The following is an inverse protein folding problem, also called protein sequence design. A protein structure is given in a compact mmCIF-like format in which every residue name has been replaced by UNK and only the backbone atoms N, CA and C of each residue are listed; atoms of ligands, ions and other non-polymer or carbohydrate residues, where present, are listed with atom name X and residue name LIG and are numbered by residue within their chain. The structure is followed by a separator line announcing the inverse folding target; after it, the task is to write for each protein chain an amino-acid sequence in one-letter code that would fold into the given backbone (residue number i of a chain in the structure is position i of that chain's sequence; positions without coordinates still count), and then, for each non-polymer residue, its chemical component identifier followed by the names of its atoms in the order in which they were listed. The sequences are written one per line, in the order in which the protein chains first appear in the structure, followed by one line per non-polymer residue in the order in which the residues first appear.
data_IF_985183635240
#
_entry.id   IF_985183635240
#
_cell.length_a   1.000
_cell.length_b   1.000
_cell.length_c   1.000
_cell.angle_alpha   90.00
_cell.angle_beta   90.00
_cell.angle_gamma   90.00
#
_symmetry.space_group_name_H-M   'P 1'
#
loop_
_entity.id
_entity.type
_entity.pdbx_description
1 polymer ?
#
# COMPACT_ATOMS: atom_id res chain seq x y z
N UNK A 1 -9.95 18.31 2.97
CA UNK A 1 -8.19 18.12 3.83
C UNK A 1 -7.62 19.26 3.42
N UNK A 2 -7.10 19.40 4.56
CA UNK A 2 -5.24 20.32 4.39
C UNK A 2 -4.47 20.19 3.73
N UNK A 3 -3.69 20.33 2.95
CA UNK A 3 -2.39 19.58 2.00
C UNK A 3 -1.85 19.15 3.09
N UNK A 4 -1.41 17.39 2.90
CA UNK A 4 -0.51 16.41 3.64
C UNK A 4 0.67 15.43 2.74
N UNK A 5 1.24 15.11 3.49
CA UNK A 5 2.67 14.47 3.11
C UNK A 5 2.02 13.07 3.01
N UNK A 6 2.03 12.42 2.10
CA UNK A 6 2.26 11.26 1.26
C UNK A 6 3.26 10.62 1.31
N UNK A 7 3.23 9.31 1.44
CA UNK A 7 4.19 8.47 1.10
C UNK A 7 3.35 7.20 0.91
N UNK A 8 3.78 7.00 -0.67
CA UNK A 8 3.00 5.71 -1.69
C UNK A 8 4.11 4.51 -1.65
N UNK A 9 4.56 3.43 -1.42
CA UNK A 9 5.44 2.67 -1.46
C UNK A 9 4.68 1.72 -2.76
N UNK A 10 5.67 1.54 -3.89
CA UNK A 10 5.24 0.41 -5.38
C UNK A 10 4.41 1.68 -5.98
N UNK A 11 4.23 3.04 -5.88
CA UNK A 11 3.31 4.04 -6.60
C UNK A 11 3.76 4.64 -7.95
N UNK A 12 4.59 3.45 -8.56
CA UNK A 12 4.82 3.74 -9.96
C UNK A 12 3.83 3.27 -11.07
N UNK A 13 2.85 2.15 -10.64
CA UNK A 13 2.08 1.48 -11.41
C UNK A 13 0.74 0.55 -10.73
N UNK A 14 -0.28 0.76 -11.04
CA UNK A 14 -1.45 -0.05 -10.35
C UNK A 14 -2.32 0.89 -9.52
N UNK A 15 -2.44 0.10 -8.19
CA UNK A 15 -3.38 0.95 -7.29
C UNK A 15 -2.03 1.76 -7.00
N UNK A 16 -0.59 1.71 -6.47
CA UNK A 16 0.03 3.36 -6.01
C UNK A 16 -0.20 4.14 -7.03
N UNK A 17 -0.27 3.73 -8.13
CA UNK A 17 0.10 5.07 -9.28
C UNK A 17 -1.24 5.78 -9.32
N UNK A 18 -2.39 5.19 -9.05
CA UNK A 18 -3.71 5.40 -9.00
C UNK A 18 -3.87 6.69 -7.58
N UNK A 19 -3.45 6.01 -6.75
CA UNK A 19 -3.12 6.59 -5.14
C UNK A 19 -2.30 8.31 -5.03
N UNK A 20 -1.09 7.64 -5.95
CA UNK A 20 -0.06 8.91 -6.34
C UNK A 20 -1.02 10.06 -7.06
N UNK A 21 -1.59 9.45 -7.89
CA UNK A 21 -2.65 10.34 -8.84
C UNK A 21 -3.46 11.29 -8.09
N UNK A 22 -4.30 10.28 -7.40
CA UNK A 22 -5.39 10.80 -6.92
C UNK A 22 -4.76 12.01 -5.32
N UNK A 23 -3.95 11.81 -4.73
CA UNK A 23 -3.44 11.89 -3.89
C UNK A 23 -2.72 13.73 -4.27
N UNK A 24 -1.84 14.03 -5.28
CA UNK A 24 -1.66 14.81 -6.27
C UNK A 24 -2.85 15.99 -6.78
N UNK A 25 -3.91 15.50 -6.81
CA UNK A 25 -4.99 16.01 -7.91
C UNK A 25 -5.39 16.71 -6.56
N UNK A 26 -5.26 16.23 -5.62
CA UNK A 26 -6.14 16.81 -4.06
C UNK A 26 -5.06 17.95 -3.47
N UNK A 27 -4.01 18.39 -4.29
CA UNK A 27 -2.88 19.07 -3.70
C UNK A 27 -2.09 18.54 -2.55
N UNK A 28 -2.31 17.47 -2.41
CA UNK A 28 -1.06 16.81 -1.80
C UNK A 28 0.28 16.91 -1.61
N UNK A 29 1.26 16.78 -1.40
CA UNK A 29 2.66 16.65 -1.36
C UNK A 29 3.06 15.33 -1.12
N UNK A 30 3.94 14.62 -2.40
CA UNK A 30 3.66 13.13 -2.44
C UNK A 30 5.61 12.62 -2.82
N UNK A 31 5.76 11.60 -2.00
CA UNK A 31 6.90 10.70 -2.78
C UNK A 31 6.90 9.57 -2.94
N UNK A 32 6.93 9.21 -3.45
CA UNK A 32 6.51 7.41 -3.88
C UNK A 32 7.37 6.87 -4.17
N UNK A 33 7.95 5.03 -4.06
CA UNK A 33 8.86 4.38 -4.44
C UNK A 33 8.42 3.19 -5.43
N UNK A 34 9.45 2.87 -6.24
CA UNK A 34 9.47 2.14 -7.03
C UNK A 34 10.51 1.49 -7.75
N UNK A 35 10.96 0.16 -8.31
CA UNK A 35 11.78 -0.40 -8.40
C UNK A 35 12.48 -0.07 -10.06
N UNK A 36 11.48 0.35 -10.66
CA UNK A 36 11.70 0.61 -12.06
C UNK A 36 11.73 1.86 -12.36
N UNK A 37 13.23 2.28 -12.66
CA UNK A 37 13.29 3.48 -12.79
C UNK A 37 12.46 4.34 -14.30
N UNK A 38 11.97 4.06 -15.37
CA UNK A 38 11.40 4.43 -16.49
C UNK A 38 9.81 4.72 -16.08
N UNK A 39 9.26 3.71 -15.56
CA UNK A 39 7.88 3.65 -14.79
C UNK A 39 7.87 4.54 -13.59
N UNK A 40 8.83 5.17 -13.05
CA UNK A 40 9.32 6.07 -11.84
C UNK A 40 9.18 7.48 -12.65
N UNK A 41 9.84 7.33 -13.59
CA UNK A 41 10.41 8.78 -14.52
C UNK A 41 8.77 9.38 -14.90
N UNK A 42 8.25 8.59 -16.01
CA UNK A 42 6.82 9.04 -16.47
C UNK A 42 5.76 8.95 -15.07
N UNK A 43 5.70 8.28 -14.13
CA UNK A 43 4.63 8.84 -13.73
C UNK A 43 5.34 10.47 -12.27
N UNK A 44 6.53 10.93 -12.45
CA UNK A 44 7.12 11.97 -11.68
C UNK A 44 6.09 13.04 -12.83
N UNK A 45 6.93 12.50 -14.30
CA UNK A 45 5.98 13.47 -15.04
C UNK A 45 4.65 13.86 -15.75
N UNK A 46 3.98 12.91 -15.38
CA UNK A 46 2.65 12.97 -15.18
C UNK A 46 2.05 14.08 -14.10
N UNK A 47 2.82 13.76 -12.66
CA UNK A 47 2.08 13.86 -11.68
C UNK A 47 2.61 15.04 -11.22
N UNK A 48 3.57 15.36 -11.34
CA UNK A 48 4.83 15.89 -10.87
C UNK A 48 5.02 15.98 -8.81
N UNK A 49 4.65 14.76 -8.52
CA UNK A 49 5.17 13.50 -7.50
C UNK A 49 6.50 13.43 -7.56
N UNK A 50 6.81 13.50 -6.34
CA UNK A 50 8.65 13.22 -5.94
C UNK A 50 8.92 11.32 -6.23
N UNK A 51 9.09 11.21 -7.34
CA UNK A 51 9.68 9.29 -7.62
C UNK A 51 11.07 8.97 -6.93
N UNK A 52 10.96 7.70 -6.11
CA UNK A 52 12.15 7.41 -5.76
C UNK A 52 13.05 6.21 -6.00
N UNK A 53 13.62 6.01 -6.64
CA UNK A 53 14.17 4.06 -6.62
C UNK A 53 14.01 3.67 -5.11
N UNK A 54 13.57 2.76 -5.02
CA UNK A 54 13.86 2.40 -3.55
C UNK A 54 12.95 0.15 -3.49
N UNK A 55 13.63 -0.39 -3.18
CA UNK A 55 13.03 -1.91 -2.96
C UNK A 55 12.65 -1.61 -1.34
N UNK A 56 11.35 -1.78 -1.03
CA UNK A 56 10.91 -1.81 0.44
C UNK A 56 11.18 -3.06 0.97
N UNK A 57 11.95 -4.36 0.16
CA UNK A 57 12.60 -5.13 1.02
C UNK A 57 14.08 -4.67 1.90
N UNK A 58 14.72 -3.45 1.17
CA UNK A 58 15.97 -3.36 1.20
C UNK A 58 15.91 -2.21 2.69
N UNK A 59 16.52 -2.82 3.30
CA UNK A 59 16.47 -1.29 4.71
C UNK A 59 17.25 -0.48 4.64
N UNK A 60 18.38 -0.39 3.96
CA UNK A 60 19.22 0.75 3.84
C UNK A 60 18.40 1.89 2.21
N UNK A 61 17.58 1.54 1.56
CA UNK A 61 16.53 2.08 0.60
C UNK A 61 15.04 2.45 1.35
N UNK A 62 15.13 1.70 2.66
CA UNK A 62 13.82 2.32 3.45
C UNK A 62 14.50 3.53 4.18
N UNK A 63 15.55 3.51 4.59
CA UNK A 63 16.55 4.72 5.34
C UNK A 63 16.29 6.00 4.43
N UNK A 64 16.89 5.96 3.16
CA UNK A 64 16.99 6.43 2.25
C UNK A 64 16.13 7.32 1.99
N UNK A 65 14.69 6.53 1.52
CA UNK A 65 13.32 6.65 1.50
C UNK A 65 13.11 7.77 2.71
N UNK A 66 12.94 7.42 3.79
CA UNK A 66 12.67 8.28 5.06
C UNK A 66 13.34 9.84 5.01
N UNK A 67 14.49 9.72 4.58
CA UNK A 67 15.35 10.68 4.31
C UNK A 67 14.84 11.66 3.49
N UNK A 68 14.82 11.37 2.33
CA UNK A 68 14.19 12.15 1.11
C UNK A 68 12.83 12.81 1.47
N UNK A 69 11.78 11.67 2.05
CA UNK A 69 10.76 12.31 2.39
C UNK A 69 10.99 13.66 3.75
N UNK A 70 11.74 13.66 4.54
CA UNK A 70 12.11 14.66 4.98
C UNK A 70 12.62 16.02 4.32
N UNK A 71 13.63 15.67 3.28
CA UNK A 71 14.40 16.47 2.85
C UNK A 71 13.26 17.08 1.99
N UNK A 72 12.65 16.38 1.05
CA UNK A 72 11.60 17.36 0.23
C UNK A 72 9.95 17.44 1.01
N UNK A 73 9.65 17.11 1.76
CA UNK A 73 8.40 17.45 2.58
C UNK A 73 7.94 17.61 3.99
N UNK A 74 9.18 17.43 4.58
CA UNK A 74 9.50 18.14 6.06
C UNK A 74 8.64 16.89 6.66
N UNK A 75 8.83 15.76 6.12
CA UNK A 75 8.67 14.15 7.12
C UNK A 75 7.06 13.65 5.93
N UNK A 76 6.13 12.88 7.06
CA UNK A 76 5.46 12.00 6.04
C UNK A 76 4.08 12.05 7.35
N UNK A 77 2.71 12.68 6.40
CA UNK A 77 1.63 12.23 7.91
C UNK A 77 0.58 11.00 6.91
N UNK A 78 0.76 10.58 5.81
CA UNK A 78 0.18 9.80 5.33
C UNK A 78 1.31 8.25 5.12
N UNK A 79 1.09 7.52 5.56
CA UNK A 79 1.86 6.03 5.02
C UNK A 79 1.07 5.54 4.06
N UNK A 80 0.97 5.30 2.97
CA UNK A 80 0.63 4.12 2.67
C UNK A 80 1.42 2.98 1.66
N UNK A 81 1.19 1.78 2.57
CA UNK A 81 2.28 0.61 2.65
C UNK A 81 1.31 -0.63 1.38
N UNK A 82 1.35 0.18 -0.07
CA UNK A 82 0.77 -0.58 -1.16
C UNK A 82 2.09 -1.43 -1.78
N UNK A 83 3.17 -1.22 -1.55
CA UNK A 83 4.12 -2.09 -2.27
C UNK A 83 4.22 -3.59 -2.33
N UNK A 84 3.88 -4.70 -2.99
CA UNK A 84 4.27 -6.25 -2.78
C UNK A 84 3.64 -6.76 -3.99
N UNK A 85 4.12 -8.35 -4.13
CA UNK A 85 3.43 -9.07 -5.25
C UNK A 85 3.20 -10.40 -4.47
N UNK A 86 3.00 -10.93 -5.61
CA UNK A 86 2.23 -12.83 -5.61
C UNK A 86 3.09 -13.14 -6.26
N UNK A 87 3.46 -14.71 -5.43
CA UNK A 87 4.07 -15.90 -5.18
C UNK A 87 2.58 -16.68 -5.22
N UNK A 88 2.61 -17.52 -5.99
CA UNK A 88 1.84 -18.70 -6.58
C UNK A 88 2.41 -20.61 -6.36
N UNK A 89 1.84 -21.18 -5.65
CA UNK A 89 2.64 -22.14 -5.83
C UNK A 89 1.68 -23.25 -4.85
N UNK A 90 1.54 -24.82 -5.83
CA UNK A 90 0.88 -25.53 -4.95
C UNK A 90 1.98 -26.56 -3.96
N UNK A 91 0.84 -26.73 -2.46
CA UNK A 91 1.79 -27.57 -1.60
C UNK A 91 2.60 -29.08 -2.45
N UNK A 92 3.53 -29.36 -1.84
CA UNK A 92 4.55 -29.70 -2.68
C UNK A 92 5.33 -29.75 -3.32
N UNK A 93 5.51 -28.75 -4.11
CA UNK A 93 6.38 -27.80 -5.20
C UNK A 93 6.65 -26.37 -4.93
N UNK A 94 5.76 -26.13 -3.61
CA UNK A 94 5.52 -24.42 -2.86
C UNK A 94 7.52 -24.28 -2.92
N UNK A 95 8.31 -23.47 -3.72
CA UNK A 95 9.59 -22.93 -3.46
C UNK A 95 9.68 -21.62 -2.22
N UNK A 96 10.12 -22.28 -0.87
CA UNK A 96 9.94 -21.71 0.20
C UNK A 96 11.09 -20.73 0.19
N UNK A 97 12.06 -20.74 -0.92
CA UNK A 97 12.81 -19.43 -1.04
C UNK A 97 12.27 -18.11 -1.87
N UNK A 98 11.37 -18.10 -2.61
CA UNK A 98 10.94 -17.35 -3.14
C UNK A 98 9.61 -16.92 -2.04
N UNK A 99 8.59 -18.15 -1.40
CA UNK A 99 7.90 -16.98 -0.34
C UNK A 99 8.43 -16.55 0.52
N UNK A 100 9.85 -16.63 1.54
CA UNK A 100 10.32 -16.08 2.42
C UNK A 100 10.92 -14.28 1.29
N UNK A 101 11.12 -14.43 0.13
CA UNK A 101 11.53 -13.10 -0.80
C UNK A 101 10.20 -11.97 -1.07
N UNK A 102 8.88 -12.84 -0.83
CA UNK A 102 7.81 -12.30 -0.65
C UNK A 102 7.66 -11.80 0.18
N UNK A 103 7.47 -12.27 1.61
CA UNK A 103 7.39 -12.01 2.83
C UNK A 103 8.47 -10.47 2.80
N UNK A 104 9.26 -10.74 2.59
CA UNK A 104 10.74 -9.50 3.03
C UNK A 104 9.90 -8.22 1.96
N UNK A 105 9.37 -8.68 1.17
CA UNK A 105 8.47 -7.15 0.28
C UNK A 105 7.54 -7.09 1.53
N UNK A 106 6.16 -8.11 1.35
CA UNK A 106 4.90 -8.09 1.51
C UNK A 106 4.95 -7.59 3.07
N UNK A 107 5.67 -7.71 3.70
CA UNK A 107 5.78 -8.36 5.49
C UNK A 107 6.92 -7.30 6.23
N UNK A 108 7.94 -7.95 5.87
CA UNK A 108 9.14 -7.20 6.72
C UNK A 108 9.73 -6.11 6.69
N UNK A 109 9.52 -5.87 4.94
CA UNK A 109 10.12 -4.26 4.83
C UNK A 109 9.17 -3.07 5.02
N UNK A 110 7.76 -3.32 4.81
CA UNK A 110 6.99 -2.60 4.97
C UNK A 110 6.96 -2.30 6.64
N UNK A 111 7.56 -3.13 7.57
CA UNK A 111 6.96 -3.35 9.13
C UNK A 111 8.41 -2.42 9.38
N UNK A 112 9.69 -2.72 8.48
CA UNK A 112 10.94 -1.79 8.79
C UNK A 112 10.69 -0.13 8.36
N UNK A 113 10.10 0.24 6.87
CA UNK A 113 9.64 1.39 6.86
C UNK A 113 8.45 2.03 7.88
N UNK A 114 7.77 1.31 8.08
CA UNK A 114 6.79 1.92 9.48
C UNK A 114 7.42 2.02 10.65
N UNK A 115 8.68 1.18 11.13
CA UNK A 115 9.01 1.65 12.19
C UNK A 115 10.06 2.97 12.53
N UNK A 116 10.43 3.45 11.02
CA UNK A 116 11.38 4.95 10.91
C UNK A 116 10.53 5.57 10.96
N UNK A 117 9.34 5.87 10.47
CA UNK A 117 8.32 6.53 9.99
C UNK A 117 7.49 7.32 11.34
N UNK A 118 7.42 5.95 12.42
CA UNK A 118 5.47 6.19 13.55
C UNK A 118 6.35 6.78 14.60
N UNK A 119 7.61 6.98 14.53
CA UNK A 119 8.56 7.87 16.08
C UNK A 119 8.28 9.64 15.19
N UNK A 120 8.15 9.67 14.59
CA UNK A 120 7.86 11.65 13.97
C UNK A 120 6.82 11.36 14.06
N UNK A 121 5.97 10.41 13.73
CA UNK A 121 3.95 11.12 13.86
C UNK A 121 3.59 10.87 15.31
N UNK A 122 4.36 9.70 16.06
CA UNK A 122 4.06 10.10 17.96
C UNK A 122 4.69 11.15 18.62
N UNK A 123 5.48 12.02 17.76
CA UNK A 123 5.89 13.15 18.67
C UNK A 123 4.92 14.41 18.26
N UNK A 124 4.46 14.24 17.01
CA UNK A 124 3.30 14.99 16.31
C UNK A 124 1.81 14.88 16.94
N UNK A 125 1.51 13.42 17.69
CA UNK A 125 0.63 13.05 17.97
C UNK A 125 -0.31 12.91 16.76
N UNK A 126 -0.19 13.18 15.40
CA UNK A 126 -0.83 12.66 14.48
C UNK A 126 -0.43 11.44 13.38
N UNK A 127 -1.29 10.81 12.57
CA UNK A 127 -0.70 10.22 11.68
C UNK A 127 -1.45 9.05 10.69
N UNK A 128 -1.85 8.69 9.78
CA UNK A 128 -2.35 7.98 8.99
C UNK A 128 -1.26 6.79 8.31
N UNK A 129 -1.73 5.21 8.44
CA UNK A 129 -1.10 4.52 8.09
C UNK A 129 -2.22 3.31 7.12
N UNK A 130 -2.24 3.31 5.60
CA UNK A 130 -3.06 2.64 5.23
C UNK A 130 -2.38 1.49 4.83
N UNK A 131 -2.52 0.06 5.40
CA UNK A 131 -1.97 -1.05 4.55
C UNK A 131 -2.62 -1.73 3.51
N UNK A 132 -2.19 -1.79 2.51
CA UNK A 132 -2.88 -2.73 1.14
C UNK A 132 -2.65 -3.80 0.90
N UNK A 133 -3.60 -4.57 1.76
CA UNK A 133 -3.94 -6.59 2.27
C UNK A 133 -4.62 -6.58 1.21
N UNK A 134 -5.27 -7.86 0.92
CA UNK A 134 -6.14 -8.29 0.11
C UNK A 134 -7.34 -9.32 0.76
N UNK A 135 -8.73 -9.28 -0.20
CA UNK A 135 -9.35 -10.44 0.42
C UNK A 135 -9.30 -11.97 0.57
N UNK A 136 -7.88 -12.01 0.27
CA UNK A 136 -7.46 -13.22 0.25
C UNK A 136 -6.57 -13.33 1.45
N UNK A 137 -6.22 -12.23 2.42
CA UNK A 137 -6.19 -12.12 3.59
C UNK A 137 -7.57 -12.69 4.63
N UNK A 138 -8.33 -12.87 3.78
CA UNK A 138 -9.60 -13.32 4.59
C UNK A 138 -10.21 -14.53 4.23
N UNK A 139 -10.08 -15.02 3.22
CA UNK A 139 -10.33 -16.36 2.76
C UNK A 139 -8.97 -17.31 1.79
N UNK A 140 -8.23 -18.00 2.39
CA UNK A 140 -7.58 -18.67 1.40
C UNK A 140 -8.04 -19.62 0.06
N UNK A 141 -6.76 -19.73 -0.79
CA UNK A 141 -7.36 -20.13 -2.03
C UNK A 141 -6.51 -20.96 -2.49
N UNK A 142 -6.67 -22.31 -3.58
CA UNK A 142 -6.06 -23.34 -3.60
C UNK A 142 -4.46 -22.54 -4.61
N UNK A 143 -3.61 -23.21 -4.35
CA UNK A 143 -2.04 -22.34 -4.84
C UNK A 143 -1.78 -21.17 -4.38
N UNK A 144 -2.84 -20.72 -3.33
CA UNK A 144 -2.47 -19.44 -2.94
C UNK A 144 -1.80 -19.24 -1.48
N UNK A 145 -0.92 -20.28 -0.96
CA UNK A 145 -0.29 -20.38 0.61
C UNK A 145 0.21 -19.22 0.80
N UNK A 146 1.37 -19.19 -0.07
CA UNK A 146 2.43 -17.94 0.21
C UNK A 146 1.78 -16.50 0.07
N UNK A 147 1.00 -16.13 -0.62
CA UNK A 147 0.14 -14.92 -0.52
C UNK A 147 -0.67 -14.44 0.68
N UNK A 148 -1.47 -15.62 0.63
CA UNK A 148 -2.52 -15.42 1.64
C UNK A 148 -2.03 -15.20 3.02
N UNK A 149 -1.35 -16.20 3.06
CA UNK A 149 -0.45 -16.04 4.71
C UNK A 149 0.00 -14.33 4.89
N UNK A 150 1.00 -13.96 3.78
CA UNK A 150 1.33 -12.91 3.96
C UNK A 150 0.30 -11.75 3.49
N UNK A 151 -0.58 -11.75 3.58
CA UNK A 151 -1.62 -10.76 3.38
C UNK A 151 -2.57 -11.29 5.03
N UNK A 152 -2.47 -12.09 5.28
CA UNK A 152 -3.49 -12.51 6.91
C UNK A 152 -2.06 -12.06 7.71
N UNK A 153 -0.70 -11.98 7.67
CA UNK A 153 0.05 -11.41 8.48
C UNK A 153 -0.27 -10.19 8.23
N UNK A 154 -0.77 -9.26 7.40
CA UNK A 154 -0.46 -7.78 7.26
C UNK A 154 -1.77 -7.39 8.18
N UNK A 155 -2.88 -8.40 7.66
CA UNK A 155 -4.32 -7.93 8.96
C UNK A 155 -4.03 -8.19 9.68
N UNK A 156 -3.50 -8.77 10.62
CA UNK A 156 -2.66 -9.04 12.16
C UNK A 156 -1.99 -8.35 12.49
N UNK A 157 -0.87 -7.43 11.92
CA UNK A 157 0.15 -6.62 11.72
C UNK A 157 -1.15 -5.46 11.69
N UNK A 158 -1.89 -4.87 11.34
CA UNK A 158 -2.67 -3.79 11.26
C UNK A 158 -3.56 -3.77 12.03
N UNK A 159 -4.16 -4.86 12.79
CA UNK A 159 -5.07 -4.94 14.03
C UNK A 159 -4.23 -4.60 15.32
N UNK A 160 -2.79 -4.90 15.44
CA UNK A 160 -1.93 -4.47 16.33
C UNK A 160 -1.88 -2.84 16.53
N UNK A 161 -0.77 -2.57 15.27
CA UNK A 161 -0.76 -1.26 14.96
C UNK A 161 -2.22 -0.14 15.44
N UNK A 162 -3.51 -0.50 15.32
CA UNK A 162 -4.61 0.07 15.65
C UNK A 162 -4.90 0.17 17.34
N UNK A 163 -4.08 -0.89 17.76
CA UNK A 163 -4.07 -0.37 19.74
C UNK A 163 -3.22 0.44 20.18
N UNK A 164 -1.99 -0.08 19.44
CA UNK A 164 -0.50 0.95 19.78
C UNK A 164 -0.66 2.04 19.01
N UNK A 165 -1.43 2.59 18.07
CA UNK A 165 -1.14 3.86 17.46
C UNK A 165 -2.28 4.56 18.00
N UNK A 166 -3.72 4.08 18.19
CA UNK A 166 -4.82 5.03 18.55
C UNK A 166 -4.47 5.76 19.98
N UNK A 167 -3.85 5.61 20.86
CA UNK A 167 -3.33 6.15 21.93
C UNK A 167 -2.84 7.55 21.58
N UNK A 168 -1.52 7.49 20.56
CA UNK A 168 -1.10 8.70 19.73
C UNK A 168 -2.12 9.27 18.47
N UNK A 169 -2.80 9.17 18.64
CA UNK A 169 -3.80 9.89 17.35
C UNK A 169 -3.43 9.77 16.16
N UNK A 170 -2.40 8.25 16.04
CA UNK A 170 -2.44 7.77 14.50
C UNK A 170 -3.29 6.87 14.47
N UNK A 171 -4.37 7.08 12.64
CA UNK A 171 -4.96 5.90 12.55
C UNK A 171 -4.37 5.26 11.52
N UNK A 172 -4.89 3.76 11.64
CA UNK A 172 -4.28 2.39 11.07
C UNK A 172 -5.57 2.23 10.32
N UNK A 173 -5.75 2.11 8.81
CA UNK A 173 -6.41 1.40 8.04
C UNK A 173 -6.41 0.27 7.16
N UNK A 174 -6.89 -0.73 7.20
CA UNK A 174 -6.26 -1.64 6.16
C UNK A 174 -7.03 -1.66 5.46
N UNK A 175 -6.89 -2.05 4.17
CA UNK A 175 -7.93 -1.79 2.47
C UNK A 175 -7.56 -3.33 2.45
N UNK A 176 -8.61 -3.97 2.11
CA UNK A 176 -8.45 -5.31 1.56
C UNK A 176 -9.56 -5.76 0.25
N UNK A 177 -8.91 -5.56 -0.95
CA UNK A 177 -9.13 -5.18 -2.01
C UNK A 177 -9.84 -6.78 -2.79
N UNK A 178 -10.23 -7.11 -3.43
CA UNK A 178 -10.60 -7.95 -4.07
C UNK A 178 -9.96 -7.95 -5.63
N UNK A 179 -10.52 -8.87 -6.72
CA UNK A 179 -9.38 -8.91 -7.78
C UNK A 179 -9.62 -7.48 -8.50
N UNK A 180 -8.49 -6.80 -8.73
CA UNK A 180 -8.35 -5.08 -9.38
C UNK A 180 -7.84 -5.78 -10.81
N UNK A 181 -8.01 -4.87 -11.56
CA UNK A 181 -7.67 -5.04 -12.88
C UNK A 181 -5.86 -4.13 -13.04
N UNK A 182 -5.31 -4.65 -12.78
CA UNK A 182 -4.08 -4.05 -12.83
C UNK A 182 -3.14 -5.22 -13.04
N UNK A 183 -1.81 -4.84 -13.56
CA UNK A 183 -0.86 -5.92 -14.38
C UNK A 183 0.09 -6.54 -13.00
N UNK A 184 -0.58 -6.64 -12.18
CA UNK A 184 -0.37 -7.44 -10.55
C UNK A 184 -0.69 -8.77 -11.09
N UNK A 185 0.97 -9.68 -10.48
CA UNK A 185 0.71 -11.32 -10.94
C UNK A 185 0.98 -11.54 -11.84
N UNK A 186 1.46 -10.68 -12.96
CA UNK A 186 1.76 -10.82 -14.71
C UNK A 186 -0.10 -11.62 -15.09
N UNK A 187 -1.23 -10.57 -14.73
CA UNK A 187 -2.20 -10.73 -15.09
C UNK A 187 -2.08 -9.40 -15.91
N UNK A 188 -2.27 -9.49 -17.48
CA UNK A 188 -2.83 -8.52 -18.14
C UNK A 188 -3.92 -9.34 -19.07
N UNK A 189 -4.71 -8.27 -18.14
CA UNK A 189 -6.33 -8.84 -18.35
C UNK A 189 -7.19 -8.11 -19.36
N UNK A 190 -8.16 -8.84 -19.82
CA UNK A 190 -9.15 -8.24 -20.96
C UNK A 190 -9.83 -6.99 -19.88
N UNK A 191 -9.90 -5.94 -20.56
CA UNK A 191 -10.85 -5.06 -19.79
C UNK A 191 -12.20 -5.89 -19.62
N UNK A 192 -12.33 -5.77 -18.44
CA UNK A 192 -13.84 -6.03 -17.88
C UNK A 192 -14.25 -4.56 -17.20
N UNK A 193 -15.27 -4.15 -17.36
CA UNK A 193 -16.01 -3.00 -16.76
C UNK A 193 -16.87 -3.28 -15.06
N UNK A 194 -17.09 -4.73 -15.36
CA UNK A 194 -18.00 -5.16 -13.66
C UNK A 194 -16.68 -5.66 -12.65
N UNK A 195 -15.69 -5.68 -13.08
CA UNK A 195 -14.17 -5.67 -12.35
C UNK A 195 -14.06 -4.35 -11.83
N UNK A 196 -12.71 -4.45 -10.30
CA UNK A 196 -12.48 -3.57 -9.71
C UNK A 196 -11.60 -2.87 -10.84
N UNK A 197 -11.27 -1.21 -10.72
CA UNK A 197 -10.14 -0.36 -10.93
C UNK A 197 -9.42 -0.37 -10.17
N UNK A 198 -8.08 0.42 -10.47
CA UNK A 198 -6.95 0.84 -9.66
C UNK A 198 -7.82 1.89 -8.77
N UNK A 199 -8.54 2.39 -9.34
CA UNK A 199 -9.10 4.49 -8.97
C UNK A 199 -10.13 3.99 -7.83
N UNK A 200 -10.89 3.00 -8.38
CA UNK A 200 -11.84 2.35 -7.19
C UNK A 200 -11.19 2.42 -5.69
N UNK A 201 -9.95 1.86 -5.25
CA UNK A 201 -9.27 1.45 -4.35
C UNK A 201 -8.77 2.59 -4.16
N UNK A 202 -7.84 3.72 -4.71
CA UNK A 202 -7.60 4.96 -4.44
C UNK A 202 -8.95 6.07 -4.00
N UNK A 203 -10.19 6.02 -4.54
CA UNK A 203 -11.26 6.93 -4.31
C UNK A 203 -11.71 5.97 -2.61
N UNK A 204 -11.62 4.58 -2.41
CA UNK A 204 -12.01 4.13 -1.20
C UNK A 204 -10.66 4.47 -0.20
N UNK A 205 -10.12 4.54 -0.54
CA UNK A 205 -8.83 5.09 0.66
C UNK A 205 -8.31 6.75 0.64
N UNK A 206 -8.62 7.25 -0.12
CA UNK A 206 -9.32 8.79 -0.17
C UNK A 206 -10.59 9.28 0.64
N UNK A 207 -11.52 8.26 0.89
CA UNK A 207 -12.73 8.59 1.38
C UNK A 207 -12.49 8.53 2.80
N UNK A 208 -11.77 7.19 3.01
CA UNK A 208 -11.65 7.13 4.52
C UNK A 208 -10.44 8.29 5.03
N UNK A 209 -9.58 8.34 4.40
CA UNK A 209 -8.09 9.68 5.13
C UNK A 209 -9.40 11.17 5.08
N UNK A 210 -10.66 10.93 4.41
CA UNK A 210 -11.23 12.13 4.42
C UNK A 210 -12.21 11.94 5.78
N UNK A 211 -12.30 10.92 6.25
CA UNK A 211 -13.59 10.90 7.63
C UNK A 211 -12.83 11.80 9.00
N UNK A 212 -13.45 12.66 9.41
CA UNK A 212 -13.38 13.14 10.79
C UNK A 212 -12.07 12.29 12.11
N UNK A 213 -11.26 13.23 12.29
CA UNK A 213 -10.42 12.36 12.77
C UNK A 213 -10.84 12.09 13.84
N UNK A 214 -11.87 11.31 14.89
CA UNK A 214 -12.61 11.25 15.68
C UNK A 214 -13.34 9.30 15.16
N UNK A 215 -13.40 9.20 13.52
CA UNK A 215 -13.60 8.21 12.99
C UNK A 215 -12.60 7.75 12.47
N UNK A 216 -12.85 6.09 12.94
CA UNK A 216 -11.91 5.00 11.85
C UNK A 216 -12.49 3.91 11.33
N UNK A 217 -12.25 3.65 10.01
CA UNK A 217 -12.80 2.54 9.02
C UNK A 217 -10.83 1.89 9.48
N UNK A 218 -11.16 0.93 10.43
CA UNK A 218 -10.01 0.12 10.94
C UNK A 218 -9.93 -0.99 9.65
N UNK A 219 -10.66 -1.49 8.76
CA UNK A 219 -10.67 -2.46 8.19
C UNK A 219 -11.80 -2.14 7.01
N UNK A 220 -11.67 -2.42 5.43
CA UNK A 220 -12.61 -2.35 4.41
C UNK A 220 -12.15 -3.14 3.17
N UNK A 221 -12.91 -4.35 2.80
CA UNK A 221 -13.03 -5.12 1.89
C UNK A 221 -13.79 -4.67 0.37
N UNK A 222 -13.11 -4.27 -0.37
CA UNK A 222 -13.68 -3.90 -1.74
C UNK A 222 -14.02 -4.89 -2.69
N UNK A 223 -15.04 -5.24 -2.81
CA UNK A 223 -15.36 -6.35 -3.64
C UNK A 223 -16.04 -5.45 -5.13
N UNK A 224 -15.67 -6.12 -6.43
CA UNK A 224 -16.47 -6.19 -7.38
C UNK A 224 -18.23 -6.25 -7.47
N UNK A 225 -18.94 -5.49 -7.86
CA UNK A 225 -20.32 -6.02 -7.46
C UNK A 225 -21.22 -7.17 -8.05
N UNK A 226 -20.56 -7.09 -9.74
CA UNK A 226 -20.95 -8.46 -10.46
C UNK A 226 -19.50 -8.79 -11.35
N UNK A 227 -18.41 -9.22 -10.68
CA UNK A 227 -17.39 -9.47 -11.36
C UNK A 227 -17.64 -10.61 -12.90
N UNK A 228 -18.56 -11.26 -12.46
CA UNK A 228 -19.03 -12.58 -13.08
C UNK A 228 -19.58 -12.51 -14.91
N UNK A 229 -20.19 -10.90 -15.00
CA UNK A 229 -20.64 -10.43 -16.37
C UNK A 229 -19.71 -9.73 -17.15
N UNK A 230 -19.57 -10.58 -17.95
CA UNK A 230 -18.79 -10.19 -19.41
C UNK A 230 -19.40 -9.32 -19.99
#
# INVERSE_FOLDING_TARGET
MQPSRFLVTGGSQGIGAAIVEQARNAGHQVVFTGRNQQLIDAMARKTGAVGLQADVSVPDDNARTVDACHERMGGVDVLVNNAGYAYRGEIGALDVSKMKEMFDTNVFGLVDLTNRIVPAMKARGEGEIVNLASTSGMKGAATGTSYAASKWALRGISQCWQAELRPHGIRVICICPSEVQTNFGGRSGRNNPNKLYAADIADTIMAALNMPRRALWPELAVFANNPWKE
#
